data_IF_130085315144
#
_entry.id   IF_130085315144
#
_cell.length_a   1.000
_cell.length_b   1.000
_cell.length_c   1.000
_cell.angle_alpha   90.00
_cell.angle_beta   90.00
_cell.angle_gamma   90.00
#
_symmetry.space_group_name_H-M   'P 1'
#
loop_
_entity.id
_entity.type
_entity.pdbx_description
1 polymer ?
#
# COMPACT_ATOMS: atom_id res chain seq x y z
N UNK A 1 22.80 16.37 -1.10
CA UNK A 1 21.81 15.79 0.17
C UNK A 1 20.91 15.04 -1.24
N UNK A 2 21.92 14.36 -1.07
CA UNK A 2 21.12 12.68 -1.96
C UNK A 2 22.34 12.05 -1.84
N UNK A 3 21.77 10.85 -0.64
CA UNK A 3 23.05 9.56 -0.29
C UNK A 3 21.96 8.81 -0.27
N UNK A 4 22.15 8.04 -0.20
CA UNK A 4 22.35 5.95 -0.31
C UNK A 4 20.71 5.06 -0.12
N UNK A 5 20.04 5.41 -1.12
CA UNK A 5 18.88 4.00 -1.33
C UNK A 5 19.92 3.11 -1.53
N UNK A 6 20.93 2.64 -2.30
CA UNK A 6 21.70 1.34 -2.60
C UNK A 6 22.80 1.31 -2.05
N UNK A 7 22.53 1.41 -0.25
CA UNK A 7 24.01 1.12 0.02
C UNK A 7 23.52 -0.10 1.11
N UNK A 8 21.61 -0.65 1.16
CA UNK A 8 21.13 -1.64 2.07
C UNK A 8 21.10 -2.61 0.80
N UNK A 9 20.96 -2.51 -0.43
CA UNK A 9 20.65 -3.37 -1.29
C UNK A 9 22.11 -3.95 -1.79
N UNK A 10 23.17 -3.29 -0.99
CA UNK A 10 24.42 -4.20 -1.26
C UNK A 10 24.82 -4.58 0.42
N UNK A 11 23.98 -4.65 1.48
CA UNK A 11 24.81 -4.85 3.04
C UNK A 11 23.63 -5.69 3.78
N UNK A 12 22.13 -6.18 3.10
CA UNK A 12 21.24 -7.24 3.84
C UNK A 12 21.46 -8.65 2.83
N UNK A 13 22.78 -9.21 3.14
CA UNK A 13 22.76 -11.03 3.29
C UNK A 13 23.44 -11.78 3.96
N UNK A 14 22.53 -12.49 4.50
CA UNK A 14 22.88 -14.01 5.25
C UNK A 14 22.36 -14.48 4.42
N UNK A 15 22.68 -15.31 3.55
CA UNK A 15 22.93 -16.80 2.77
C UNK A 15 21.47 -17.07 3.38
N UNK A 16 20.53 -17.85 2.92
CA UNK A 16 19.51 -18.94 2.60
C UNK A 16 18.96 -19.30 1.47
N UNK A 17 19.12 -19.70 0.65
CA UNK A 17 18.94 -21.51 0.55
C UNK A 17 17.46 -21.52 -0.24
N UNK A 18 17.73 -22.16 -1.35
CA UNK A 18 16.85 -22.61 -2.32
C UNK A 18 14.88 -22.57 -2.70
N UNK A 19 14.00 -21.61 -3.32
CA UNK A 19 14.12 -23.13 -4.55
C UNK A 19 13.49 -22.14 -5.62
N UNK A 20 13.87 -22.45 -6.95
CA UNK A 20 12.82 -22.11 -8.46
C UNK A 20 13.41 -20.40 -8.94
N UNK A 21 14.67 -19.97 -9.66
CA UNK A 21 14.93 -19.05 -10.16
C UNK A 21 15.78 -18.92 -11.38
N UNK A 22 15.99 -20.61 -12.20
CA UNK A 22 16.40 -21.01 -13.20
C UNK A 22 15.99 -19.98 -14.43
N UNK A 23 16.25 -19.14 -14.89
CA UNK A 23 16.47 -18.77 -16.01
C UNK A 23 17.19 -17.13 -16.43
N UNK A 24 18.20 -16.52 -15.24
CA UNK A 24 18.90 -15.34 -15.69
C UNK A 24 20.26 -15.80 -15.59
N UNK A 25 20.76 -16.74 -16.33
CA UNK A 25 22.93 -16.96 -16.34
C UNK A 25 23.03 -15.49 -16.81
N UNK A 26 23.63 -15.07 -15.95
CA UNK A 26 24.95 -14.28 -16.25
C UNK A 26 24.93 -12.89 -15.44
N UNK A 27 25.37 -12.52 -13.65
CA UNK A 27 26.25 -11.87 -13.13
C UNK A 27 27.18 -12.94 -12.51
N UNK A 28 28.22 -12.56 -12.12
CA UNK A 28 29.32 -13.72 -11.31
C UNK A 28 29.25 -12.78 -10.19
N UNK A 29 29.42 -13.34 -9.14
CA UNK A 29 29.28 -12.76 -7.84
C UNK A 29 31.13 -12.88 -7.59
N UNK A 30 31.87 -11.82 -7.17
CA UNK A 30 33.34 -11.58 -6.47
C UNK A 30 33.38 -10.52 -5.64
N UNK A 31 33.40 -10.79 -4.56
CA UNK A 31 33.64 -10.16 -2.91
C UNK A 31 35.25 -9.91 -3.51
N UNK A 32 36.07 -9.04 -3.74
CA UNK A 32 37.33 -8.51 -3.41
C UNK A 32 37.82 -8.08 -1.97
N UNK A 33 38.38 -8.65 -1.15
CA UNK A 33 39.20 -8.07 -0.02
C UNK A 33 39.90 -6.57 -0.30
N UNK A 34 39.83 -6.17 0.90
CA UNK A 34 40.66 -4.90 0.89
C UNK A 34 40.96 -3.47 -0.53
N UNK A 35 40.35 -2.47 0.45
CA UNK A 35 40.85 -1.18 0.08
C UNK A 35 40.54 -0.29 -1.02
N UNK A 36 39.40 0.25 -1.59
CA UNK A 36 38.96 1.42 -1.91
C UNK A 36 38.02 1.95 -1.45
N UNK A 37 38.07 3.04 -0.86
CA UNK A 37 36.75 3.68 -0.80
C UNK A 37 36.49 4.26 -2.46
N UNK A 38 36.62 3.48 -3.53
CA UNK A 38 35.93 4.51 -4.64
C UNK A 38 34.64 4.88 -4.15
N UNK A 39 34.34 6.29 -4.55
CA UNK A 39 32.44 6.91 -4.54
C UNK A 39 32.06 5.74 -5.57
N UNK A 40 31.20 5.18 -5.57
CA UNK A 40 30.00 4.77 -5.95
C UNK A 40 29.44 5.93 -6.73
N UNK A 41 29.86 5.87 -7.93
CA UNK A 41 28.99 7.45 -8.59
C UNK A 41 27.60 7.15 -8.32
N UNK A 42 27.18 7.83 -7.62
CA UNK A 42 25.71 8.72 -7.21
C UNK A 42 24.61 7.81 -7.98
N UNK A 43 24.01 7.08 -7.97
CA UNK A 43 23.40 5.94 -8.88
C UNK A 43 22.05 6.35 -8.69
N UNK A 44 21.43 7.39 -9.48
CA UNK A 44 20.12 8.14 -8.83
C UNK A 44 19.16 7.62 -9.63
N UNK A 45 18.05 6.90 -9.00
CA UNK A 45 17.11 6.03 -9.58
C UNK A 45 16.74 6.98 -10.60
N UNK A 46 16.21 6.86 -12.16
CA UNK A 46 15.47 7.85 -12.96
C UNK A 46 13.81 8.02 -11.97
N UNK A 47 13.85 9.01 -12.50
CA UNK A 47 12.34 9.83 -11.70
C UNK A 47 11.16 8.94 -12.39
N UNK A 48 11.40 7.95 -13.76
CA UNK A 48 10.11 7.58 -13.61
C UNK A 48 9.65 6.15 -13.27
N UNK A 49 11.08 5.45 -12.51
CA UNK A 49 11.01 4.27 -12.08
C UNK A 49 11.24 4.58 -10.53
N UNK A 50 11.17 5.43 -9.87
CA UNK A 50 11.29 5.50 -8.47
C UNK A 50 9.78 5.13 -7.71
N UNK A 51 9.05 5.38 -8.06
CA UNK A 51 7.19 4.85 -7.53
C UNK A 51 7.67 3.53 -7.58
N UNK A 52 8.12 2.72 -8.49
CA UNK A 52 7.98 1.23 -8.56
C UNK A 52 9.16 0.84 -7.82
N UNK A 53 10.58 1.33 -7.62
CA UNK A 53 11.54 0.72 -7.00
C UNK A 53 11.40 0.88 -5.76
N UNK A 54 10.89 1.82 -5.31
CA UNK A 54 10.53 2.53 -3.52
C UNK A 54 9.37 1.71 -2.88
N UNK A 55 8.14 1.60 -3.72
CA UNK A 55 7.35 0.64 -3.74
C UNK A 55 8.11 -0.91 -3.29
N UNK A 56 8.34 -1.40 -4.47
CA UNK A 56 9.41 -2.66 -4.42
C UNK A 56 10.25 -2.78 -3.18
N UNK A 57 11.27 -2.22 -3.30
CA UNK A 57 11.97 -2.15 -1.82
C UNK A 57 11.66 -2.56 -0.66
N UNK A 58 10.32 -1.36 -0.31
CA UNK A 58 9.78 -1.29 0.93
C UNK A 58 8.98 -2.82 1.43
N UNK A 59 7.93 -3.26 -0.10
CA UNK A 59 7.28 -4.54 -0.04
C UNK A 59 8.35 -5.84 0.25
N UNK A 60 9.46 -5.53 -0.39
CA UNK A 60 10.71 -6.54 -0.34
C UNK A 60 11.20 -7.15 1.43
N UNK A 61 11.50 -5.95 1.62
CA UNK A 61 12.09 -5.59 2.86
C UNK A 61 11.05 -5.35 3.91
N UNK A 62 11.87 -5.19 5.15
CA UNK A 62 11.63 -4.72 6.14
C UNK A 62 10.98 -3.54 7.00
N UNK A 63 11.68 -3.31 8.53
CA UNK A 63 12.02 -2.44 9.27
C UNK A 63 12.82 -1.22 8.83
N UNK A 64 13.80 -1.82 8.35
CA UNK A 64 15.52 -1.20 7.92
C UNK A 64 14.88 -0.51 6.89
N UNK A 65 14.21 -0.94 5.49
CA UNK A 65 14.31 -0.14 4.32
C UNK A 65 13.13 0.84 4.32
N UNK A 66 11.94 0.47 5.57
CA UNK A 66 10.68 1.21 5.68
C UNK A 66 11.11 2.46 6.25
N UNK A 67 12.03 2.37 7.43
CA UNK A 67 12.56 3.66 8.39
C UNK A 67 13.14 4.13 7.51
N UNK A 68 14.02 3.86 7.10
CA UNK A 68 14.67 4.38 5.69
C UNK A 68 14.05 5.39 5.10
N UNK A 69 12.95 4.96 4.09
CA UNK A 69 12.31 5.79 3.57
C UNK A 69 11.17 6.57 4.23
N UNK A 70 10.93 6.21 5.20
CA UNK A 70 10.16 7.02 6.37
C UNK A 70 11.05 8.56 6.40
N UNK A 71 12.34 8.46 7.00
CA UNK A 71 13.20 9.44 7.00
C UNK A 71 13.67 10.41 5.97
N UNK A 72 13.31 9.35 4.47
CA UNK A 72 13.63 10.28 3.07
C UNK A 72 12.32 11.06 3.18
N UNK A 73 11.16 10.66 3.54
CA UNK A 73 9.67 11.24 3.20
C UNK A 73 10.19 12.19 3.95
N UNK A 74 10.74 12.49 5.32
CA UNK A 74 10.41 13.92 6.37
C UNK A 74 11.52 14.34 5.91
N UNK A 75 12.49 14.56 5.36
CA UNK A 75 13.65 15.16 4.53
C UNK A 75 13.03 15.08 2.92
N UNK A 76 12.78 15.20 2.50
CA UNK A 76 12.05 15.20 1.40
C UNK A 76 11.59 16.50 1.13
N UNK A 77 12.28 17.67 0.21
CA UNK A 77 11.79 19.25 0.05
C UNK A 77 11.18 19.57 -1.40
N UNK A 78 11.46 18.23 -1.94
CA UNK A 78 10.59 18.16 -3.13
C UNK A 78 9.21 17.38 -3.15
N UNK A 79 7.94 18.47 -3.11
CA UNK A 79 6.70 17.56 -3.07
C UNK A 79 6.41 16.21 -3.62
N UNK A 80 6.86 16.52 -5.04
CA UNK A 80 6.56 15.44 -5.97
C UNK A 80 7.28 13.51 -5.81
N UNK A 81 8.59 13.99 -4.89
CA UNK A 81 9.59 13.26 -4.38
C UNK A 81 8.80 12.23 -3.00
N UNK A 82 8.25 13.76 -2.24
CA UNK A 82 7.42 13.20 -0.90
C UNK A 82 6.42 12.80 -1.49
N UNK A 83 5.62 12.59 -2.19
CA UNK A 83 4.47 11.94 -2.45
C UNK A 83 5.03 10.77 -3.10
N UNK A 84 5.93 10.22 -3.59
CA UNK A 84 6.32 8.80 -3.84
C UNK A 84 6.78 8.11 -2.82
N UNK A 85 7.83 8.49 -2.12
CA UNK A 85 7.81 7.95 -1.24
C UNK A 85 6.59 7.76 0.07
N UNK A 86 6.17 8.67 0.68
CA UNK A 86 4.71 8.41 1.68
C UNK A 86 4.06 7.45 0.86
N UNK A 87 3.49 7.36 -0.55
CA UNK A 87 2.70 6.04 -1.01
C UNK A 87 3.52 4.56 -1.03
N UNK A 88 5.36 4.79 -1.27
CA UNK A 88 5.80 3.84 -1.01
C UNK A 88 6.10 3.29 -0.26
N UNK A 89 5.45 3.72 1.20
CA UNK A 89 5.43 2.67 2.77
C UNK A 89 4.29 1.97 3.48
N UNK A 90 3.10 2.24 2.02
CA UNK A 90 1.99 1.47 2.21
C UNK A 90 2.31 0.20 1.26
N UNK A 91 3.52 -0.14 0.65
CA UNK A 91 3.60 -1.25 0.02
C UNK A 91 3.77 -2.39 0.38
N UNK A 92 4.16 -1.42 2.46
CA UNK A 92 4.98 -3.00 3.06
C UNK A 92 3.92 -4.18 3.34
N UNK A 93 4.77 -5.30 3.35
CA UNK A 93 3.80 -6.41 3.23
C UNK A 93 3.76 -6.65 5.04
N UNK A 94 4.25 -6.13 6.07
CA UNK A 94 4.45 -5.80 7.00
C UNK A 94 3.02 -5.64 7.55
N UNK A 95 2.30 -5.88 8.68
CA UNK A 95 0.58 -5.44 8.77
C UNK A 95 1.15 -4.58 10.07
N UNK A 96 2.37 -5.00 10.86
CA UNK A 96 2.31 -3.86 12.42
C UNK A 96 3.09 -2.69 11.72
N UNK A 97 3.99 -2.28 10.56
CA UNK A 97 4.64 -1.73 9.61
C UNK A 97 3.14 -0.95 9.81
N UNK A 98 1.51 -1.60 8.60
CA UNK A 98 0.89 -0.76 8.23
C UNK A 98 -0.18 -0.13 9.36
N UNK A 99 -0.17 -1.09 10.31
CA UNK A 99 -1.12 -0.28 11.56
C UNK A 99 -0.41 1.06 12.05
N UNK A 100 0.64 1.04 12.49
CA UNK A 100 1.80 1.42 12.49
C UNK A 100 1.54 3.28 11.50
N UNK A 101 1.39 2.99 10.39
CA UNK A 101 1.41 3.76 9.34
C UNK A 101 0.34 4.40 9.68
N UNK A 102 -0.75 3.33 9.23
CA UNK A 102 -2.51 4.59 9.83
C UNK A 102 -2.43 5.23 11.22
N UNK A 103 -1.97 4.71 11.90
CA UNK A 103 -1.85 5.85 13.48
C UNK A 103 -1.17 7.15 12.57
N UNK A 104 -0.54 7.34 12.37
CA UNK A 104 0.63 8.38 11.85
C UNK A 104 -0.50 9.24 10.82
N UNK A 105 -1.65 8.79 9.93
CA UNK A 105 -2.25 9.61 9.90
C UNK A 105 -3.40 10.31 10.62
N UNK A 106 -3.32 10.32 11.98
CA UNK A 106 -4.07 10.72 13.10
C UNK A 106 -3.61 11.97 13.69
N UNK A 107 -1.83 11.76 13.03
CA UNK A 107 -0.89 12.55 14.06
C UNK A 107 -0.50 13.95 12.79
N UNK A 108 -1.38 15.08 12.77
CA UNK A 108 -0.86 15.91 11.85
C UNK A 108 0.11 16.40 11.22
N UNK A 109 1.74 16.14 13.24
CA UNK A 109 3.30 16.41 13.08
C UNK A 109 4.08 15.25 12.25
N UNK A 110 3.22 14.06 11.75
CA UNK A 110 3.43 12.94 11.46
C UNK A 110 3.06 13.12 9.22
N UNK A 111 1.83 13.06 9.59
CA UNK A 111 1.56 13.07 7.96
C UNK A 111 0.48 14.14 8.21
N UNK A 112 0.79 15.28 7.30
CA UNK A 112 -0.50 15.88 7.10
C UNK A 112 -1.71 16.16 6.76
N UNK A 113 -2.45 16.91 7.16
CA UNK A 113 -4.12 16.20 7.09
C UNK A 113 -4.81 15.96 5.62
N UNK A 114 -4.52 16.65 5.00
CA UNK A 114 -4.64 16.90 3.45
C UNK A 114 -4.28 15.28 2.72
N UNK A 115 -3.33 14.97 3.03
CA UNK A 115 -2.49 13.85 2.69
C UNK A 115 -2.67 12.32 3.42
N UNK A 116 -3.37 12.54 4.60
CA UNK A 116 -3.84 11.11 5.51
C UNK A 116 -4.81 10.25 4.26
N UNK A 117 -5.85 10.95 4.13
CA UNK A 117 -6.62 10.06 3.19
C UNK A 117 -6.35 9.87 1.82
N UNK A 118 -5.22 10.07 1.38
CA UNK A 118 -3.97 9.22 0.27
C UNK A 118 -3.33 8.43 1.08
N UNK A 119 -2.86 8.32 2.11
CA UNK A 119 -2.49 7.24 2.88
C UNK A 119 -2.89 6.08 3.31
N UNK A 120 -3.92 6.89 3.83
CA UNK A 120 -5.10 5.24 4.28
C UNK A 120 -5.73 4.24 3.26
N UNK A 121 -5.93 5.61 1.68
CA UNK A 121 -6.39 4.67 0.70
C UNK A 121 -5.41 3.84 0.03
N UNK A 122 -4.24 4.31 -0.05
CA UNK A 122 -2.90 3.64 -0.44
C UNK A 122 -2.58 2.51 0.66
N UNK A 123 -3.06 2.28 1.47
CA UNK A 123 -2.80 1.32 2.65
C UNK A 123 -3.95 -0.06 2.46
N UNK A 124 -5.30 0.88 2.25
CA UNK A 124 -6.39 -0.12 1.67
C UNK A 124 -6.00 -1.15 0.82
N UNK A 125 -5.45 -0.84 -0.50
CA UNK A 125 -4.84 -0.99 -1.92
C UNK A 125 -4.00 -2.26 -1.62
N UNK A 126 -3.11 -2.14 -0.22
CA UNK A 126 -2.24 -3.40 -0.37
C UNK A 126 -3.09 -4.60 0.41
N UNK A 127 -2.56 -5.83 0.03
CA UNK A 127 -2.93 -6.89 0.27
C UNK A 127 -3.55 -7.11 1.84
N UNK A 128 -2.42 -6.91 2.56
CA UNK A 128 -2.07 -7.05 3.79
C UNK A 128 -2.78 -5.64 4.49
N UNK A 129 -2.99 -4.89 3.93
CA UNK A 129 -3.63 -3.44 4.93
C UNK A 129 -5.15 -3.80 4.79
N UNK A 130 -5.76 -3.78 3.62
CA UNK A 130 -6.92 -3.94 3.30
C UNK A 130 -7.81 -3.92 4.77
N UNK A 131 -8.02 -5.25 5.01
CA UNK A 131 -8.75 -5.27 6.38
C UNK A 131 -8.50 -4.50 7.79
N UNK A 132 -7.16 -4.61 7.68
CA UNK A 132 -6.26 -3.45 9.03
C UNK A 132 -7.44 -2.15 8.61
N UNK A 133 -7.27 -1.47 7.53
CA UNK A 133 -7.56 -0.15 7.27
C UNK A 133 -8.98 -0.12 7.18
N UNK A 134 -9.97 -1.44 6.82
CA UNK A 134 -11.61 -1.04 7.55
C UNK A 134 -11.90 -1.10 9.07
N UNK A 135 -10.77 -1.70 9.39
CA UNK A 135 -11.10 -1.70 11.18
C UNK A 135 -10.66 -0.56 11.67
N UNK A 136 -9.43 0.25 10.72
CA UNK A 136 -8.63 1.58 11.50
C UNK A 136 -9.66 2.72 11.17
N UNK A 137 -10.41 2.54 10.03
CA UNK A 137 -11.34 3.73 9.71
C UNK A 137 -12.67 3.75 10.01
N UNK A 138 -13.50 1.89 10.59
CA UNK A 138 -14.50 2.29 11.54
C UNK A 138 -14.03 2.67 12.78
N UNK A 139 -13.19 2.12 13.48
CA UNK A 139 -12.62 2.58 14.90
C UNK A 139 -12.72 4.29 15.60
N UNK A 140 -12.00 4.51 14.13
CA UNK A 140 -11.45 5.98 14.66
C UNK A 140 -12.77 7.08 13.89
N UNK A 141 -13.63 6.55 13.06
CA UNK A 141 -14.79 6.98 12.14
C UNK A 141 -15.61 8.51 12.94
N UNK A 142 -15.35 8.52 14.20
CA UNK A 142 -15.61 10.12 14.54
C UNK A 142 -14.84 11.38 14.39
N UNK A 143 -13.28 11.05 14.66
CA UNK A 143 -12.65 11.44 14.45
C UNK A 143 -11.61 11.90 13.12
N UNK A 144 -12.22 10.74 12.09
CA UNK A 144 -12.20 11.10 10.78
C UNK A 144 -13.11 12.23 10.13
N UNK A 145 -14.53 11.94 10.60
CA UNK A 145 -15.32 12.59 10.02
C UNK A 145 -15.69 13.86 10.24
N UNK A 146 -14.97 13.82 11.77
CA UNK A 146 -14.55 15.53 12.17
C UNK A 146 -13.71 16.63 11.68
N UNK A 147 -12.97 15.79 11.65
CA UNK A 147 -11.74 16.26 11.02
C UNK A 147 -11.27 16.12 9.10
N UNK A 148 -11.82 15.53 8.65
CA UNK A 148 -11.86 14.92 7.77
C UNK A 148 -12.93 15.01 6.73
N UNK A 149 -14.19 15.09 7.56
CA UNK A 149 -14.74 15.01 6.79
C UNK A 149 -16.11 15.96 6.60
N UNK A 150 -16.02 17.37 7.25
CA UNK A 150 -16.88 19.04 6.64
C UNK A 150 -15.55 19.30 6.04
N UNK A 151 -17.31 19.20 4.85
CA UNK A 151 -16.29 20.11 3.41
C UNK A 151 -15.44 19.67 2.78
N UNK A 152 -15.01 18.78 2.76
CA UNK A 152 -13.99 17.52 1.88
C UNK A 152 -14.82 17.02 1.00
N UNK A 153 -14.26 16.85 -0.64
CA UNK A 153 -14.41 15.93 -1.21
C UNK A 153 -13.38 15.03 -1.36
N UNK A 154 -12.44 14.70 0.06
CA UNK A 154 -11.58 13.98 0.17
C UNK A 154 -11.87 12.43 0.82
N UNK A 155 -13.01 12.48 1.40
CA UNK A 155 -13.56 11.73 2.32
C UNK A 155 -14.84 10.99 1.76
N UNK A 156 -15.20 11.33 0.49
CA UNK A 156 -16.33 10.37 -0.32
C UNK A 156 -14.99 9.77 -1.03
N UNK A 157 -14.03 9.86 -1.35
CA UNK A 157 -12.66 9.50 -2.07
C UNK A 157 -12.13 8.21 -0.92
N UNK A 158 -12.24 8.67 0.29
CA UNK A 158 -12.21 7.64 1.43
C UNK A 158 -12.45 6.51 1.87
N UNK A 159 -13.94 6.71 1.53
CA UNK A 159 -14.97 5.49 1.63
C UNK A 159 -15.02 4.62 0.31
N UNK A 160 -14.88 5.24 -0.79
CA UNK A 160 -14.72 4.50 -1.91
C UNK A 160 -13.17 4.01 -2.32
N UNK A 161 -12.31 4.36 -2.00
CA UNK A 161 -11.15 3.70 -1.71
C UNK A 161 -10.96 2.45 -0.94
N UNK A 162 -11.69 2.77 0.23
CA UNK A 162 -11.53 1.49 1.84
C UNK A 162 -12.35 0.46 1.05
N UNK A 163 -12.82 0.80 0.03
CA UNK A 163 -14.25 -0.28 0.21
C UNK A 163 -13.85 -0.63 -1.26
N UNK A 164 -12.94 -0.16 -1.97
CA UNK A 164 -13.32 -0.81 -3.87
C UNK A 164 -13.19 -2.24 -3.68
N UNK A 165 -12.68 -3.12 -2.97
CA UNK A 165 -11.97 -4.73 -3.19
C UNK A 165 -13.22 -5.02 -2.21
N UNK A 166 -14.00 -4.92 -1.52
CA UNK A 166 -15.44 -5.41 -0.98
C UNK A 166 -16.35 -6.49 -2.21
N UNK A 167 -15.99 -7.72 -1.74
CA UNK A 167 -16.67 -8.63 -3.08
C UNK A 167 -17.10 -10.12 -2.40
N UNK A 168 -17.39 -9.78 -0.67
CA UNK A 168 -18.07 -11.29 -0.20
C UNK A 168 -19.32 -10.86 0.39
N UNK A 169 -19.96 -12.15 1.13
CA UNK A 169 -21.02 -11.19 1.64
C UNK A 169 -20.93 -10.77 3.38
N UNK A 170 -20.05 -11.34 3.63
CA UNK A 170 -19.12 -10.80 4.96
C UNK A 170 -18.69 -9.36 4.81
N UNK A 171 -18.53 -8.81 3.64
CA UNK A 171 -17.96 -7.48 3.20
C UNK A 171 -18.66 -6.90 3.40
N UNK A 172 -20.28 -6.90 2.61
CA UNK A 172 -21.18 -6.26 2.65
C UNK A 172 -22.22 -6.15 3.84
N UNK A 173 -22.01 -7.40 4.63
CA UNK A 173 -22.84 -7.08 5.94
C UNK A 173 -22.28 -6.13 6.81
N UNK A 174 -20.69 -5.85 6.77
CA UNK A 174 -20.09 -5.19 7.72
C UNK A 174 -20.35 -3.57 7.37
N UNK A 175 -20.36 -3.61 6.02
CA UNK A 175 -21.38 -1.88 5.63
C UNK A 175 -22.42 -1.75 5.59
N UNK A 176 -23.11 -2.67 5.83
CA UNK A 176 -24.76 -2.53 6.18
C UNK A 176 -24.74 -2.03 8.36
N UNK A 177 -24.13 -2.83 8.68
CA UNK A 177 -23.79 -2.82 10.10
C UNK A 177 -23.05 -1.34 10.18
N UNK A 178 -22.13 -0.78 9.54
CA UNK A 178 -21.25 0.51 9.95
C UNK A 178 -22.60 1.65 9.28
N UNK A 179 -23.56 1.15 8.40
CA UNK A 179 -24.01 2.30 7.66
C UNK A 179 -25.37 2.30 9.10
N UNK A 180 -25.82 1.34 9.37
CA UNK A 180 -26.86 1.47 10.86
C UNK A 180 -26.37 1.75 12.29
N UNK A 181 -25.10 1.76 12.52
CA UNK A 181 -24.50 2.50 13.59
C UNK A 181 -24.42 3.98 13.41
N UNK A 182 -24.11 4.67 12.04
CA UNK A 182 -23.90 5.66 12.23
C UNK A 182 -24.60 6.69 11.34
N UNK A 183 -26.18 6.01 11.46
CA UNK A 183 -27.17 6.79 10.39
C UNK A 183 -27.38 8.04 11.15
N UNK A 184 -27.97 7.98 12.60
CA UNK A 184 -28.32 9.24 13.31
C UNK A 184 -27.30 10.85 13.39
N UNK A 185 -25.66 10.10 13.22
CA UNK A 185 -24.68 11.24 12.75
C UNK A 185 -24.74 11.43 11.07
N UNK A 186 -24.91 10.47 10.77
CA UNK A 186 -24.62 10.88 8.77
C UNK A 186 -23.36 10.81 8.61
N UNK A 187 -23.66 10.80 7.45
CA UNK A 187 -22.39 10.53 6.49
C UNK A 187 -21.94 11.87 6.02
N UNK A 188 -22.45 12.95 6.56
CA UNK A 188 -22.24 14.32 5.51
C UNK A 188 -22.22 13.78 3.91
N UNK A 189 -20.89 14.72 3.64
CA UNK A 189 -20.13 14.53 2.01
C UNK A 189 -20.23 13.32 1.61
N UNK A 190 -19.96 12.25 2.44
CA UNK A 190 -19.87 10.62 1.93
C UNK A 190 -21.35 9.86 1.90
N UNK A 191 -22.43 10.30 2.26
CA UNK A 191 -23.38 9.47 1.75
C UNK A 191 -23.63 9.05 0.90
N UNK A 192 -23.48 9.42 -0.53
CA UNK A 192 -23.57 8.92 -1.43
C UNK A 192 -22.63 8.20 -1.85
N UNK A 193 -21.31 8.00 -0.86
CA UNK A 193 -20.23 7.00 -1.27
C UNK A 193 -20.22 6.08 -0.53
N UNK A 194 -21.06 5.79 0.91
CA UNK A 194 -21.54 4.63 1.41
C UNK A 194 -22.60 3.79 1.22
N UNK A 195 -23.71 4.93 -0.10
CA UNK A 195 -24.58 4.34 -0.80
C UNK A 195 -24.18 2.85 -2.25
N UNK A 196 -22.95 4.20 -3.00
CA UNK A 196 -22.08 3.45 -4.07
C UNK A 196 -21.60 1.97 -3.69
N UNK A 197 -20.48 2.26 -2.42
CA UNK A 197 -19.85 1.05 -1.72
C UNK A 197 -20.79 -0.04 -1.33
N UNK A 198 -22.24 0.17 -1.07
CA UNK A 198 -23.03 -0.94 -1.08
C UNK A 198 -23.48 -1.85 -2.33
N UNK A 199 -24.19 -1.06 -3.04
CA UNK A 199 -24.20 -0.93 -4.63
C UNK A 199 -23.46 -2.07 -5.37
N UNK A 200 -21.79 -1.72 -5.02
CA UNK A 200 -21.00 -1.69 -5.75
C UNK A 200 -20.37 -3.17 -5.31
N UNK A 201 -20.26 -3.43 -3.96
CA UNK A 201 -20.25 -4.69 -3.23
C UNK A 201 -20.76 -6.19 -3.18
N UNK A 202 -22.66 -5.36 -3.56
CA UNK A 202 -23.12 -6.45 -4.27
C UNK A 202 -22.67 -6.65 -5.67
N UNK A 203 -22.33 -5.72 -6.67
CA UNK A 203 -22.15 -5.96 -8.16
C UNK A 203 -20.91 -6.86 -7.81
N UNK A 204 -19.84 -6.88 -6.64
CA UNK A 204 -18.64 -7.75 -6.83
C UNK A 204 -19.07 -8.59 -6.43
N UNK A 205 -19.75 -9.52 -5.60
CA UNK A 205 -20.12 -10.20 -5.17
C UNK A 205 -20.88 -11.53 -6.25
N UNK A 206 -21.81 -10.73 -6.88
CA UNK A 206 -22.10 -11.16 -7.96
C UNK A 206 -21.50 -11.25 -9.21
N UNK A 207 -20.29 -10.60 -9.31
CA UNK A 207 -19.15 -11.16 -10.30
C UNK A 207 -18.48 -11.74 -9.76
N UNK A 208 -18.10 -12.02 -9.02
CA UNK A 208 -17.19 -13.39 -8.58
C UNK A 208 -17.87 -14.55 -8.24
N UNK A 209 -19.23 -14.49 -8.04
CA UNK A 209 -20.10 -15.41 -8.09
C UNK A 209 -19.89 -16.43 -9.83
N UNK A 210 -20.32 -15.47 -10.64
CA UNK A 210 -20.50 -16.01 -12.07
C UNK A 210 -19.47 -16.43 -12.80
N UNK A 211 -18.62 -15.57 -12.51
CA UNK A 211 -17.07 -15.37 -13.58
C UNK A 211 -16.03 -16.13 -12.79
N UNK A 212 -16.12 -16.06 -11.29
CA UNK A 212 -14.54 -16.82 -10.21
C UNK A 212 -14.15 -18.16 -11.19
N UNK A 213 -14.98 -19.27 -11.64
CA UNK A 213 -14.85 -20.66 -12.05
C UNK A 213 -13.81 -20.17 -13.60
N UNK A 214 -14.26 -19.63 -14.78
CA UNK A 214 -14.30 -19.90 -15.51
C UNK A 214 -13.02 -18.71 -16.09
N UNK A 215 -12.22 -17.62 -15.00
CA UNK A 215 -11.49 -17.04 -14.72
C UNK A 215 -10.47 -17.69 -14.59
N UNK A 216 -10.87 -18.72 -13.57
CA UNK A 216 -9.55 -19.92 -12.95
C UNK A 216 -9.26 -20.89 -13.68
N UNK A 217 -9.89 -21.04 -14.33
CA UNK A 217 -9.78 -22.50 -15.27
C UNK A 217 -9.39 -21.46 -16.65
N UNK A 218 -9.21 -20.10 -17.63
CA UNK A 218 -8.50 -19.96 -18.65
C UNK A 218 -7.25 -19.62 -17.71
N UNK A 219 -7.14 -19.10 -16.36
CA UNK A 219 -6.08 -18.62 -16.45
C UNK A 219 -4.89 -19.96 -16.26
N UNK A 220 -5.67 -21.61 -15.55
CA UNK A 220 -4.73 -22.27 -15.42
C UNK A 220 -4.57 -23.14 -16.53
N UNK A 221 -5.30 -22.63 -17.89
CA UNK A 221 -5.24 -23.37 -19.56
C UNK A 221 -3.68 -22.19 -20.04
N UNK A 222 -3.60 -21.12 -19.19
CA UNK A 222 -2.48 -20.59 -19.84
C UNK A 222 -1.00 -20.68 -19.34
N UNK A 223 -1.00 -21.41 -17.87
CA UNK A 223 0.10 -21.26 -16.76
C UNK A 223 0.30 -23.24 -16.90
N UNK A 224 -0.39 -24.03 -17.51
CA UNK A 224 -0.38 -25.24 -17.73
C UNK A 224 0.71 -26.07 -19.01
N UNK A 225 0.87 -25.13 -20.04
CA UNK A 225 1.72 -25.82 -21.39
C UNK A 225 2.79 -25.19 -21.07
N UNK A 226 3.72 -24.95 -20.25
CA UNK A 226 5.52 -24.61 -20.19
C UNK A 226 5.79 -25.70 -19.33
N UNK A 227 5.42 -27.29 -19.92
CA UNK A 227 6.70 -28.13 -19.47
C UNK A 227 6.99 -28.81 -20.53
N UNK A 228 7.83 -28.68 -21.70
CA UNK A 228 8.34 -29.75 -22.51
C UNK A 228 9.89 -29.20 -22.94
#
# INVERSE_FOLDING_TARGET
MTRSILYFLSAAAPCMRNFAFQQFHKLPVCITSEANLQLVPSFSIHPNLRSAVYCGAVAAGGDAEWNFTWSQFQDATVASEANKLMLALACSSNTQLLERYLEFTLDPGKIRKQDATAVITAVAKNRAGQNLTWQFLTKNWEHMFTEYGVGSFSFASLISGVTARFSTPQDLQQLLDFEEEHKDAGFGSAALAVDQALERTEANIKWVQRNKQEVLQWFSSQTGNQQS
#
